data_IF_666363436171
#
_entry.id   IF_666363436171
#
_cell.length_a   1.000
_cell.length_b   1.000
_cell.length_c   1.000
_cell.angle_alpha   90.00
_cell.angle_beta   90.00
_cell.angle_gamma   90.00
#
_symmetry.space_group_name_H-M   'P 1'
#
loop_
_entity.id
_entity.type
_entity.pdbx_description
1 polymer ?
#
# COMPACT_ATOMS: atom_id res chain seq x y z
N UNK A 1 -17.37 -24.83 25.38
CA UNK A 1 -16.60 -23.75 25.20
C UNK A 1 -15.93 -22.52 25.69
N UNK A 2 -14.20 -22.53 25.42
CA UNK A 2 -14.05 -21.18 25.90
C UNK A 2 -14.41 -19.76 25.98
N UNK A 3 -15.08 -19.14 27.08
CA UNK A 3 -15.48 -17.98 27.13
C UNK A 3 -14.17 -16.84 26.64
N UNK A 4 -14.65 -16.45 25.28
CA UNK A 4 -13.49 -15.35 25.10
C UNK A 4 -13.24 -14.02 25.65
N UNK A 5 -12.66 -13.89 26.41
CA UNK A 5 -12.11 -12.71 27.63
C UNK A 5 -11.49 -11.68 27.01
N UNK A 6 -11.97 -10.39 27.16
CA UNK A 6 -11.53 -8.81 26.78
C UNK A 6 -9.94 -8.98 27.20
N UNK A 7 -8.99 -9.36 27.04
CA UNK A 7 -7.46 -8.71 27.66
C UNK A 7 -7.26 -7.69 27.59
N UNK A 8 -7.15 -6.54 26.39
CA UNK A 8 -6.68 -5.03 26.29
C UNK A 8 -8.17 -4.59 25.60
N UNK A 9 -7.72 -2.92 25.49
CA UNK A 9 -8.44 -2.48 24.32
C UNK A 9 -7.56 -1.15 24.29
N UNK A 10 -7.02 -1.08 22.83
CA UNK A 10 -6.44 0.40 22.75
C UNK A 10 -7.65 1.11 21.57
N UNK A 11 -7.66 2.37 21.52
CA UNK A 11 -7.98 3.31 20.27
C UNK A 11 -7.31 4.25 20.25
N UNK A 12 -6.39 4.15 19.23
CA UNK A 12 -5.20 5.05 18.12
C UNK A 12 -5.92 6.18 17.76
N UNK A 13 -7.35 6.49 17.42
CA UNK A 13 -8.35 6.84 17.28
C UNK A 13 -8.37 7.48 15.41
N UNK A 14 -9.12 7.77 14.71
CA UNK A 14 -9.57 8.47 13.55
C UNK A 14 -9.90 7.23 12.54
N UNK A 15 -10.06 7.32 11.54
CA UNK A 15 -10.09 6.08 10.29
C UNK A 15 -9.13 5.16 10.55
N UNK A 16 -9.58 3.83 11.24
CA UNK A 16 -8.41 2.48 11.12
C UNK A 16 -8.78 1.47 10.30
N UNK A 17 -7.63 0.86 9.64
CA UNK A 17 -7.79 -0.07 9.13
C UNK A 17 -7.64 -1.27 9.93
N UNK A 18 -7.71 -2.50 8.67
CA UNK A 18 -7.40 -3.65 9.83
C UNK A 18 -6.30 -3.98 10.70
N UNK A 19 -6.15 -4.35 11.68
CA UNK A 19 -4.71 -4.90 12.14
C UNK A 19 -4.33 -5.75 11.91
N UNK A 20 -2.82 -5.57 11.49
CA UNK A 20 -2.04 -6.78 11.12
C UNK A 20 -1.16 -7.14 12.90
N UNK A 21 -1.07 -8.39 13.03
CA UNK A 21 -0.35 -8.95 13.87
C UNK A 21 0.81 -10.18 12.98
N UNK A 22 2.17 -9.26 13.61
CA UNK A 22 3.02 -9.81 13.69
C UNK A 22 4.07 -9.86 14.66
N UNK A 23 4.95 -11.25 14.94
CA UNK A 23 5.84 -10.79 16.19
C UNK A 23 5.96 -10.57 17.18
N UNK A 24 4.85 -10.42 17.99
CA UNK A 24 4.44 -10.34 19.12
C UNK A 24 3.69 -8.78 19.08
N UNK A 25 3.53 -7.94 17.74
CA UNK A 25 2.98 -6.27 17.67
C UNK A 25 1.78 -6.77 17.12
N UNK A 26 1.18 -5.59 17.09
CA UNK A 26 -0.22 -4.97 16.39
C UNK A 26 0.19 -4.00 15.61
N UNK A 27 0.14 -3.91 14.20
CA UNK A 27 0.01 -2.84 13.44
C UNK A 27 -1.25 -2.50 12.80
N UNK A 28 -1.46 -1.16 13.02
CA UNK A 28 -2.90 -0.47 12.69
C UNK A 28 -2.56 1.20 12.06
N UNK A 29 -2.82 1.40 10.58
CA UNK A 29 -2.72 2.82 10.23
C UNK A 29 -3.94 3.48 10.70
N UNK A 30 -4.19 4.57 11.51
CA UNK A 30 -5.17 5.72 11.06
C UNK A 30 -5.36 6.86 9.95
N UNK A 31 -5.71 6.41 9.03
CA UNK A 31 -5.86 6.74 7.38
C UNK A 31 -5.59 8.54 7.69
N UNK A 32 -6.98 8.52 8.06
CA UNK A 32 -7.04 10.23 8.46
C UNK A 32 -6.14 10.93 8.92
N UNK A 33 -5.22 10.86 9.86
CA UNK A 33 -4.31 10.60 10.71
C UNK A 33 -3.28 10.85 10.36
N UNK A 34 -2.94 10.04 9.43
CA UNK A 34 -1.42 9.71 8.33
C UNK A 34 -0.92 8.92 9.49
N UNK A 35 -1.21 8.25 10.26
CA UNK A 35 -0.10 7.56 11.41
C UNK A 35 -0.17 5.87 11.29
N UNK A 36 0.93 5.52 11.84
CA UNK A 36 0.92 3.77 11.80
C UNK A 36 1.55 4.09 13.44
N UNK A 37 0.79 2.93 13.95
CA UNK A 37 0.63 2.54 15.48
C UNK A 37 1.51 1.18 15.17
N UNK A 38 2.35 0.55 16.04
CA UNK A 38 2.71 -0.62 16.50
C UNK A 38 2.74 -0.57 18.10
N UNK A 39 1.65 -1.76 18.46
CA UNK A 39 1.17 -1.74 19.83
C UNK A 39 1.47 -2.89 20.03
N UNK A 40 2.16 -3.45 21.39
CA UNK A 40 2.14 -5.14 21.84
C UNK A 40 1.08 -5.61 21.66
N UNK A 41 1.30 -6.77 21.17
CA UNK A 41 0.12 -7.68 20.84
C UNK A 41 -0.57 -8.21 22.38
N UNK A 42 0.18 -8.47 23.46
CA UNK A 42 -0.06 -8.73 24.53
C UNK A 42 -1.05 -8.04 25.61
N UNK A 43 -0.34 -6.80 25.50
CA UNK A 43 -0.68 -5.31 26.70
C UNK A 43 -1.32 -4.47 25.79
N UNK A 44 -1.38 -4.16 24.51
CA UNK A 44 -2.09 -3.06 23.50
C UNK A 44 -1.11 -1.54 24.08
N UNK A 45 -0.06 -1.55 24.83
CA UNK A 45 0.74 -1.08 24.81
C UNK A 45 1.58 -0.04 23.61
N UNK A 46 1.23 1.77 23.13
CA UNK A 46 1.99 2.00 22.40
C UNK A 46 3.51 1.98 22.34
N UNK A 47 4.09 0.84 21.64
CA UNK A 47 5.92 0.62 21.09
C UNK A 47 5.94 1.73 20.34
N UNK A 48 5.45 2.25 19.16
CA UNK A 48 6.21 3.29 18.45
C UNK A 48 5.06 3.71 17.38
N UNK A 49 4.90 4.89 16.89
CA UNK A 49 4.26 5.58 15.95
C UNK A 49 5.47 6.33 14.72
N UNK A 50 4.95 6.20 13.82
CA UNK A 50 5.15 6.80 12.26
C UNK A 50 4.24 7.69 11.52
N UNK A 51 4.77 9.31 11.61
CA UNK A 51 3.70 9.79 10.77
C UNK A 51 4.38 10.02 9.27
N UNK A 52 2.94 10.10 8.32
CA UNK A 52 3.29 10.03 6.80
C UNK A 52 3.30 11.40 6.08
N UNK A 53 3.83 11.33 5.39
CA UNK A 53 3.12 12.73 4.60
C UNK A 53 1.61 12.51 3.74
N UNK A 54 1.01 11.81 3.60
CA UNK A 54 -0.08 11.02 2.62
C UNK A 54 -0.80 10.08 3.39
N UNK A 55 -1.97 10.01 3.34
CA UNK A 55 -2.86 8.99 4.27
C UNK A 55 -2.65 7.48 3.07
N UNK A 56 -2.40 6.80 4.48
CA UNK A 56 -2.50 4.85 4.40
C UNK A 56 -4.03 4.22 4.14
N UNK A 57 -4.17 3.59 2.79
CA UNK A 57 -5.44 3.47 2.81
C UNK A 57 -5.69 1.67 3.03
N UNK A 58 -4.84 1.30 2.99
CA UNK A 58 -4.51 -0.85 3.56
C UNK A 58 -3.61 -0.59 4.24
N UNK A 59 -4.24 -2.07 5.47
CA UNK A 59 -3.47 -2.37 6.33
C UNK A 59 -1.84 -2.78 5.89
N UNK A 60 -1.02 -2.52 6.66
CA UNK A 60 0.89 -2.72 6.31
C UNK A 60 1.16 -4.20 6.33
N UNK A 61 1.66 -4.69 5.24
CA UNK A 61 2.55 -5.68 4.69
C UNK A 61 3.84 -5.70 5.33
N UNK A 62 3.42 -7.01 6.81
CA UNK A 62 5.16 -7.33 7.59
C UNK A 62 5.62 -8.06 6.54
N UNK A 63 6.88 -8.07 6.74
CA UNK A 63 8.24 -9.17 6.13
C UNK A 63 9.41 -8.76 6.88
N UNK A 64 10.15 -9.64 7.15
CA UNK A 64 11.37 -10.03 7.68
C UNK A 64 11.45 -8.60 8.59
N UNK A 65 11.00 -8.50 9.47
CA UNK A 65 11.37 -7.38 10.36
C UNK A 65 10.87 -5.64 9.63
N UNK A 66 10.24 -5.89 8.09
CA UNK A 66 10.39 -4.65 7.96
C UNK A 66 8.62 -4.29 8.16
N UNK A 67 8.07 -3.33 8.06
CA UNK A 67 6.59 -3.02 7.80
C UNK A 67 6.62 -1.91 6.27
N UNK A 68 5.91 -2.29 6.01
CA UNK A 68 5.78 -1.59 4.26
C UNK A 68 4.07 -1.16 4.22
N UNK A 69 4.14 -0.17 3.69
CA UNK A 69 2.83 0.79 3.89
C UNK A 69 3.07 1.58 2.13
N UNK A 70 1.88 1.57 1.70
CA UNK A 70 1.46 2.51 -0.02
C UNK A 70 0.70 3.87 0.68
N UNK A 71 1.04 4.64 0.03
CA UNK A 71 0.97 6.08 0.39
C UNK A 71 -0.01 6.81 -0.66
N UNK A 72 -0.73 7.36 -0.56
CA UNK A 72 -1.73 8.55 -1.05
C UNK A 72 -1.23 9.04 -1.93
N UNK A 73 0.32 9.50 -1.49
CA UNK A 73 1.39 10.52 -2.04
C UNK A 73 1.94 9.83 -3.63
N UNK A 74 1.68 8.69 -3.69
CA UNK A 74 2.13 7.99 -4.75
C UNK A 74 3.77 7.28 -4.22
N UNK A 75 4.03 6.88 -2.88
CA UNK A 75 5.13 6.52 -2.03
C UNK A 75 4.81 4.75 -1.73
N UNK A 76 6.04 4.45 -1.51
CA UNK A 76 5.72 3.66 -0.18
C UNK A 76 7.03 3.53 0.51
N UNK A 77 6.27 2.73 1.67
CA UNK A 77 7.77 3.34 2.86
C UNK A 77 8.32 1.90 3.73
N UNK A 78 9.19 1.56 3.89
CA UNK A 78 9.33 0.64 4.74
C UNK A 78 10.18 0.96 6.08
N UNK A 79 9.45 0.88 7.08
CA UNK A 79 9.93 1.13 8.37
C UNK A 79 10.44 -0.53 9.05
N UNK A 80 11.84 -0.33 10.13
CA UNK A 80 11.75 -1.45 11.25
C UNK A 80 10.96 -1.54 11.90
N UNK A 81 10.72 -2.93 12.00
CA UNK A 81 9.19 -3.28 12.75
C UNK A 81 9.62 -3.26 14.19
N UNK A 82 10.72 -3.26 14.76
CA UNK A 82 11.41 -2.68 16.10
C UNK A 82 11.31 -1.68 16.30
N UNK A 83 11.12 -0.41 16.16
CA UNK A 83 11.15 0.68 16.49
C UNK A 83 10.41 1.93 15.70
N UNK A 84 10.28 0.99 14.92
CA UNK A 84 9.17 2.45 13.27
C UNK A 84 10.49 3.27 12.79
N UNK A 85 11.78 3.02 12.80
CA UNK A 85 12.53 4.00 12.10
C UNK A 85 12.48 3.42 10.35
N UNK A 86 13.06 4.88 9.74
CA UNK A 86 12.65 4.32 8.22
C UNK A 86 13.72 3.45 7.93
N UNK A 87 13.33 2.98 6.62
CA UNK A 87 14.55 1.99 6.34
C UNK A 87 14.56 2.71 5.10
N UNK A 88 13.64 2.94 4.27
CA UNK A 88 13.57 3.31 3.24
C UNK A 88 12.42 3.54 2.71
N UNK A 89 12.11 5.22 1.24
CA UNK A 89 11.12 5.21 0.71
C UNK A 89 11.31 5.51 -0.71
N UNK A 90 9.87 4.65 -1.34
CA UNK A 90 10.47 4.99 -3.13
C UNK A 90 8.91 5.97 -3.07
N UNK A 91 9.34 6.34 -4.15
CA UNK A 91 8.17 7.66 -4.84
C UNK A 91 7.84 6.85 -6.51
N UNK A 92 6.92 6.04 -6.26
CA UNK A 92 6.67 5.36 -7.82
C UNK A 92 5.56 6.07 -8.68
N UNK A 93 5.59 7.55 -8.39
CA UNK A 93 4.70 8.26 -8.76
C UNK A 93 5.67 8.93 -9.67
N UNK A 94 5.66 9.35 -11.11
CA UNK A 94 7.08 9.84 -12.47
C UNK A 94 7.20 10.94 -12.54
N UNK A 95 6.71 11.89 -11.57
CA UNK A 95 6.10 13.67 -11.88
C UNK A 95 5.49 13.71 -10.22
N UNK A 96 5.58 14.85 -9.88
CA UNK A 96 5.14 15.29 -8.34
C UNK A 96 3.71 16.27 -9.25
N UNK A 97 2.85 15.25 -9.50
CA UNK A 97 1.37 15.80 -9.79
C UNK A 97 0.37 15.85 -8.50
N UNK A 98 -0.24 16.40 -7.97
CA UNK A 98 -1.15 16.47 -6.96
C UNK A 98 -2.38 16.62 -7.47
N UNK A 99 -3.54 16.45 -7.19
CA UNK A 99 -5.25 16.48 -7.83
C UNK A 99 -6.18 16.40 -6.24
N UNK A 100 -7.35 17.39 -6.44
CA UNK A 100 -8.24 16.96 -5.44
C UNK A 100 -9.26 15.70 -5.86
N UNK A 101 -9.21 14.82 -4.84
CA UNK A 101 -9.94 13.75 -5.12
C UNK A 101 -10.33 13.50 -3.59
N UNK A 102 -11.95 13.21 -3.44
CA UNK A 102 -12.87 13.49 -2.48
C UNK A 102 -12.61 14.54 -1.33
N UNK A 103 -12.18 15.63 -2.17
CA UNK A 103 -11.86 16.83 -0.89
C UNK A 103 -10.55 16.77 -0.53
N UNK A 104 -9.75 15.62 -0.92
CA UNK A 104 -8.06 15.37 -0.51
C UNK A 104 -7.42 15.22 -1.05
N UNK A 105 -5.84 15.58 -1.00
CA UNK A 105 -4.91 15.56 -2.25
C UNK A 105 -4.88 15.18 -2.20
N UNK A 106 -4.00 14.38 -3.11
CA UNK A 106 -3.60 12.85 -3.40
C UNK A 106 -3.29 12.87 -4.86
N UNK A 107 -1.73 12.01 -5.00
CA UNK A 107 -0.95 11.85 -6.25
C UNK A 107 -1.63 10.86 -7.48
N UNK A 108 -2.05 11.91 -8.72
CA UNK A 108 -2.42 11.61 -9.63
C UNK A 108 -1.95 9.59 -9.76
N UNK A 109 -0.95 9.27 -9.07
CA UNK A 109 -0.22 7.56 -9.37
C UNK A 109 -0.36 7.37 -7.41
N UNK A 110 -1.72 7.48 -6.76
CA UNK A 110 -1.65 6.84 -5.48
C UNK A 110 -1.04 5.18 -5.38
N UNK A 111 -0.75 4.95 -4.45
CA UNK A 111 -0.93 3.66 -3.70
C UNK A 111 -1.77 3.11 -2.92
N UNK A 112 -2.68 2.77 -3.38
CA UNK A 112 -4.06 2.50 -2.58
C UNK A 112 -3.93 1.05 -2.02
N UNK A 113 -3.82 0.32 -2.94
CA UNK A 113 -3.75 -1.34 -2.47
C UNK A 113 -2.59 -1.52 -1.40
N UNK A 114 -2.39 -2.85 -0.80
CA UNK A 114 -1.55 -3.64 -0.13
C UNK A 114 -0.25 -3.81 -0.67
N UNK A 115 0.80 -3.65 -0.08
CA UNK A 115 2.03 -4.21 -0.53
C UNK A 115 1.53 -5.87 -0.77
N UNK A 116 2.26 -6.35 -1.49
CA UNK A 116 2.23 -7.89 -1.78
C UNK A 116 4.02 -8.55 -1.79
N UNK A 117 4.52 -8.94 -0.89
CA UNK A 117 6.01 -9.43 -1.16
C UNK A 117 5.54 -11.40 -1.40
N UNK A 118 6.15 -11.80 -2.44
CA UNK A 118 6.59 -13.14 -3.07
C UNK A 118 7.88 -13.08 -3.69
N UNK A 119 8.40 -14.22 -3.04
CA UNK A 119 9.79 -14.33 -3.72
C UNK A 119 10.78 -13.34 -3.58
N UNK A 120 11.17 -13.04 -2.32
CA UNK A 120 11.75 -11.80 -2.27
C UNK A 120 11.70 -10.22 -2.80
N UNK A 121 10.45 -10.21 -3.06
CA UNK A 121 10.54 -9.14 -4.03
C UNK A 121 8.92 -8.64 -3.60
N UNK A 122 8.80 -7.38 -3.80
CA UNK A 122 7.75 -6.07 -3.15
C UNK A 122 6.92 -5.56 -3.66
N UNK A 123 5.80 -6.26 -4.22
CA UNK A 123 5.04 -5.80 -5.31
C UNK A 123 3.91 -4.91 -4.94
N UNK A 124 3.98 -3.92 -6.33
CA UNK A 124 2.51 -2.83 -5.36
C UNK A 124 2.51 -2.10 -7.09
N UNK A 125 1.28 -1.64 -7.17
CA UNK A 125 0.39 -1.08 -8.18
C UNK A 125 0.03 0.45 -7.69
N UNK A 126 0.80 1.92 -8.88
CA UNK A 126 0.46 2.74 -8.26
C UNK A 126 -0.35 3.70 -9.56
N UNK A 127 -1.74 4.47 -9.16
CA UNK A 127 -2.18 4.98 -10.33
C UNK A 127 -3.57 4.09 -9.98
N UNK A 128 -4.41 5.37 -10.80
CA UNK A 128 -5.82 5.24 -10.58
C UNK A 128 -6.60 4.25 -11.44
N UNK A 129 -6.29 4.36 -12.17
CA UNK A 129 -6.79 3.29 -14.06
C UNK A 129 -5.93 3.48 -14.56
N UNK A 130 -6.44 2.16 -15.70
CA UNK A 130 -5.28 2.11 -17.02
C UNK A 130 -5.98 3.00 -18.26
N UNK A 131 -6.50 3.89 -17.55
CA UNK A 131 -7.28 4.94 -18.70
C UNK A 131 -6.78 6.14 -18.56
N UNK A 132 -5.95 6.53 -17.48
CA UNK A 132 -6.36 7.68 -16.83
C UNK A 132 -4.37 7.91 -16.77
N UNK A 133 -4.06 9.22 -16.86
CA UNK A 133 -2.64 9.74 -16.40
C UNK A 133 -1.41 8.84 -16.76
N UNK A 134 -1.14 8.44 -17.73
CA UNK A 134 -0.62 6.94 -18.05
C UNK A 134 -0.44 5.75 -17.39
N UNK A 135 -1.59 5.35 -17.60
CA UNK A 135 -1.93 3.97 -16.72
C UNK A 135 -1.42 4.02 -15.52
N UNK A 136 -1.91 2.80 -14.95
CA UNK A 136 -1.15 2.17 -13.73
C UNK A 136 0.16 1.79 -13.94
N UNK A 137 1.49 2.16 -13.05
CA UNK A 137 2.63 1.65 -12.79
C UNK A 137 2.34 0.55 -12.12
N UNK A 138 3.25 -0.88 -12.25
CA UNK A 138 3.27 -1.94 -11.69
C UNK A 138 4.83 -1.94 -11.47
N UNK A 139 5.62 -2.32 -10.11
CA UNK A 139 6.76 -2.31 -9.44
C UNK A 139 6.84 -3.44 -8.47
N UNK A 140 8.33 -4.46 -8.82
CA UNK A 140 8.68 -5.08 -8.32
C UNK A 140 10.02 -4.17 -7.54
N UNK A 141 9.75 -4.21 -6.27
CA UNK A 141 11.42 -3.56 -5.30
C UNK A 141 12.21 -4.96 -4.92
N UNK A 142 13.55 -4.61 -4.25
CA UNK A 142 13.65 -5.10 -3.37
C UNK A 142 13.58 -4.83 -1.67
N UNK A 143 13.27 -5.77 -0.52
CA UNK A 143 12.31 -5.68 0.00
C UNK A 143 13.08 -4.69 1.32
N UNK A 144 14.57 -5.00 1.54
CA UNK A 144 15.34 -4.49 2.29
C UNK A 144 15.86 -2.85 2.17
N UNK A 145 16.09 -2.78 0.31
CA UNK A 145 16.65 -1.71 0.12
C UNK A 145 15.92 -0.88 -0.49
N UNK A 146 14.62 -1.36 -1.04
CA UNK A 146 13.64 -0.30 -1.90
C UNK A 146 14.19 -0.28 -3.42
N UNK A 147 15.18 -0.98 -3.58
CA UNK A 147 15.91 -0.89 -4.91
C UNK A 147 14.55 -1.46 -6.27
N UNK A 148 14.43 -0.37 -7.26
CA UNK A 148 13.41 -1.21 -8.06
C UNK A 148 14.01 -2.19 -8.98
N UNK A 149 13.52 -3.27 -8.62
CA UNK A 149 13.53 -4.80 -9.82
C UNK A 149 12.79 -4.80 -10.99
N UNK A 150 11.84 -4.50 -11.18
CA UNK A 150 11.04 -4.57 -11.95
C UNK A 150 9.74 -3.37 -11.76
N UNK A 151 9.95 -2.59 -13.11
CA UNK A 151 8.72 -1.76 -13.57
C UNK A 151 7.98 -1.91 -15.25
N UNK A 152 6.53 -2.45 -14.69
CA UNK A 152 5.86 -2.55 -16.03
C UNK A 152 4.59 -0.87 -16.32
N UNK A 153 4.01 -0.99 -17.45
CA UNK A 153 3.31 0.46 -17.29
C UNK A 153 1.47 -0.25 -18.22
N UNK A 154 1.14 -0.78 -17.60
CA UNK A 154 -0.38 -1.18 -17.87
C UNK A 154 -1.36 0.11 -18.03
N UNK A 155 -1.50 -0.08 -19.40
CA UNK A 155 -2.60 0.91 -19.75
C UNK A 155 -3.41 0.59 -20.91
N UNK A 156 -4.39 1.35 -21.24
CA UNK A 156 -5.72 0.93 -21.94
C UNK A 156 -5.90 1.55 -23.34
N UNK A 157 -4.44 2.01 -24.28
CA UNK A 157 -4.74 2.76 -25.05
C UNK A 157 -3.19 1.54 -26.23
N UNK A 158 -3.63 2.33 -27.58
CA UNK A 158 -3.23 1.20 -28.63
C UNK A 158 -1.46 2.56 -28.48
N UNK A 159 -0.59 2.20 -29.43
CA UNK A 159 0.85 2.68 -29.57
C UNK A 159 0.36 3.83 -30.19
N UNK A 160 -0.47 4.32 -31.07
CA UNK A 160 -1.11 5.56 -31.41
C UNK A 160 -1.95 6.66 -31.05
N UNK A 161 -1.68 5.92 -29.14
CA UNK A 161 -2.66 6.45 -28.43
C UNK A 161 -4.32 6.87 -28.69
N UNK A 162 -4.81 6.14 -29.27
CA UNK A 162 -5.92 5.97 -30.00
C UNK A 162 -6.62 4.99 -28.29
N UNK A 163 -8.19 5.50 -27.96
CA UNK A 163 -8.52 4.63 -26.72
C UNK A 163 -8.81 3.13 -27.73
N UNK A 164 -8.39 1.85 -26.97
CA UNK A 164 -9.36 0.75 -27.51
C UNK A 164 -10.54 0.62 -27.42
N UNK A 165 -11.34 1.32 -27.90
CA UNK A 165 -12.89 1.36 -27.75
C UNK A 165 -13.12 -0.02 -28.57
N UNK A 166 -12.90 -1.20 -27.92
CA UNK A 166 -13.92 -2.17 -28.15
C UNK A 166 -14.97 -2.07 -27.39
N UNK A 167 -16.40 -1.89 -28.20
CA UNK A 167 -17.50 -1.80 -27.78
C UNK A 167 -17.94 -2.86 -26.46
N UNK A 168 -16.65 -3.75 -25.98
CA UNK A 168 -17.26 -5.04 -25.31
C UNK A 168 -16.09 -5.06 -24.25
N UNK A 169 -14.89 -4.31 -23.91
CA UNK A 169 -13.97 -4.05 -23.39
C UNK A 169 -14.02 -2.63 -22.46
N UNK A 170 -15.22 -2.92 -21.32
CA UNK A 170 -14.95 -1.94 -20.41
C UNK A 170 -14.35 -1.72 -19.44
N UNK A 171 -13.64 -2.85 -19.13
CA UNK A 171 -12.98 -3.06 -18.25
C UNK A 171 -11.59 -2.77 -18.06
N UNK A 172 -10.78 -1.53 -17.76
CA UNK A 172 -9.65 -1.19 -17.48
C UNK A 172 -9.40 -1.65 -16.11
N UNK A 173 -7.63 -1.83 -16.24
CA UNK A 173 -7.02 -2.06 -14.98
C UNK A 173 -7.34 -1.53 -13.77
N UNK A 174 -7.88 -1.71 -12.27
CA UNK A 174 -7.56 -0.32 -11.23
C UNK A 174 -6.83 -1.05 -10.56
N UNK A 175 -6.11 -0.05 -9.68
CA UNK A 175 -5.05 -0.17 -8.46
C UNK A 175 -6.12 -0.81 -7.18
N UNK A 176 -5.81 -2.05 -6.65
CA UNK A 176 -6.64 -2.63 -5.99
C UNK A 176 -5.65 -3.57 -5.05
N UNK A 177 -5.95 -4.62 -4.64
CA UNK A 177 -5.27 -5.45 -3.72
C UNK A 177 -4.78 -6.81 -4.62
N UNK A 178 -3.43 -6.69 -4.35
CA UNK A 178 -2.65 -7.87 -5.41
C UNK A 178 -2.62 -8.94 -4.36
N UNK A 179 -2.95 -10.00 -5.70
CA UNK A 179 -2.51 -11.71 -5.12
C UNK A 179 -1.63 -12.33 -6.06
N UNK A 180 -1.43 -13.55 -5.00
CA UNK A 180 -0.91 -14.63 -5.63
C UNK A 180 -0.75 -15.75 -5.81
N UNK A 181 -1.06 -16.49 -6.48
CA UNK A 181 -0.97 -18.31 -6.54
C UNK A 181 0.72 -18.76 -6.12
N UNK A 182 1.38 -17.85 -5.93
CA UNK A 182 3.15 -18.27 -5.97
C UNK A 182 3.61 -18.17 -7.37
N UNK A 183 3.06 -17.91 -8.74
CA UNK A 183 3.84 -17.97 -10.18
C UNK A 183 3.30 -16.87 -10.66
N UNK A 184 1.82 -16.29 -10.26
CA UNK A 184 1.38 -15.37 -10.84
C UNK A 184 0.60 -14.35 -9.99
N UNK A 185 1.33 -12.83 -10.44
CA UNK A 185 0.39 -12.12 -9.65
C UNK A 185 -1.24 -11.76 -10.09
N UNK A 186 -2.11 -11.51 -9.26
CA UNK A 186 -3.03 -11.30 -10.02
C UNK A 186 -3.66 -9.52 -9.73
N UNK A 187 -4.15 -8.92 -10.33
CA UNK A 187 -4.78 -7.17 -9.85
C UNK A 187 -5.94 -7.48 -10.60
N UNK A 188 -7.18 -6.70 -9.90
CA UNK A 188 -8.33 -6.45 -10.30
C UNK A 188 -8.66 -5.88 -11.69
N UNK A 189 -9.27 -6.45 -12.65
CA UNK A 189 -9.51 -6.30 -13.75
C UNK A 189 -11.24 -5.91 -13.81
#
# INVERSE_FOLDING_TARGET
GSDLLLAWRAQPGGELTSPVIADGRAYVAASDRRLLHALDARTGENLWQYSFDAPIDSPPTIYQGLVLAGCRDGSVVALRATDGALAWKFLAAPVHRLIVSRGRLESTWPVHGSVLVVDDTVYFAAGKSSYLDRGIRFYGLHPHTGRKLVERILHTRDADGSQLLDEQAVDGYLNDILSSDGRRLFMRH
#
